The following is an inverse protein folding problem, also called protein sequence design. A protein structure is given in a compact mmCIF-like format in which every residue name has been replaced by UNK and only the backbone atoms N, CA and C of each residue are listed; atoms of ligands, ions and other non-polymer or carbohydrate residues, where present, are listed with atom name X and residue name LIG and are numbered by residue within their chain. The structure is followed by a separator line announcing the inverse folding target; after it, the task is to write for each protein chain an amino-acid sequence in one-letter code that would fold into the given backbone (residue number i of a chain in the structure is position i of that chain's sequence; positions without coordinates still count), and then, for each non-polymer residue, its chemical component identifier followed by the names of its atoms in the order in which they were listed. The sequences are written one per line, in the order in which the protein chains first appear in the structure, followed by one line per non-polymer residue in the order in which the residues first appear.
data_IF_678047736725
#
_entry.id   IF_678047736725
#
_cell.length_a   1.000
_cell.length_b   1.000
_cell.length_c   1.000
_cell.angle_alpha   90.00
_cell.angle_beta   90.00
_cell.angle_gamma   90.00
#
_symmetry.space_group_name_H-M   'P 1'
#
loop_
_entity.id
_entity.type
_entity.pdbx_description
1 polymer ?
#
# COMPACT_ATOMS: atom_id res chain seq x y z
N UNK A 1 15.84 8.52 3.46
CA UNK A 1 15.54 7.84 4.69
C UNK A 1 14.40 8.88 5.90
N UNK A 2 13.48 7.91 5.67
CA UNK A 2 12.32 9.16 7.15
C UNK A 2 11.92 8.20 7.93
N UNK A 3 11.77 8.68 9.30
CA UNK A 3 11.85 7.77 10.46
C UNK A 3 10.18 8.83 11.14
N UNK A 4 9.25 7.78 11.28
CA UNK A 4 8.04 8.70 12.06
C UNK A 4 8.12 7.85 13.50
N UNK A 5 7.89 8.51 14.54
CA UNK A 5 7.63 8.25 15.54
C UNK A 5 6.29 7.61 15.83
N UNK A 6 5.53 7.26 16.86
CA UNK A 6 3.97 7.22 17.16
C UNK A 6 3.46 8.60 17.39
N UNK A 7 2.32 8.69 16.43
CA UNK A 7 1.65 10.31 16.51
C UNK A 7 2.38 11.06 15.02
N UNK A 8 3.56 10.74 14.75
CA UNK A 8 4.34 11.62 13.87
C UNK A 8 4.44 11.85 12.76
N UNK A 9 3.99 12.56 12.17
CA UNK A 9 3.96 12.53 10.43
C UNK A 9 5.01 13.67 10.07
N UNK A 10 5.28 13.59 8.91
CA UNK A 10 5.76 14.46 7.55
C UNK A 10 5.12 16.01 7.65
N UNK A 11 5.16 17.29 7.34
CA UNK A 11 5.00 18.60 7.37
C UNK A 11 3.77 18.29 5.99
N UNK A 12 3.76 17.59 4.96
CA UNK A 12 2.75 17.62 3.83
C UNK A 12 3.70 15.89 3.12
N UNK A 13 2.37 14.89 2.65
CA UNK A 13 3.07 13.75 2.04
C UNK A 13 4.60 13.66 1.25
N UNK A 14 5.26 13.43 1.35
CA UNK A 14 6.76 13.22 0.82
C UNK A 14 6.63 11.79 0.05
N UNK A 15 6.77 11.86 -1.67
CA UNK A 15 5.91 10.85 -2.52
C UNK A 15 7.42 10.60 -3.40
N UNK A 16 7.26 9.36 -3.91
CA UNK A 16 7.68 8.90 -4.78
C UNK A 16 7.37 8.31 -5.86
N UNK A 17 8.19 8.18 -6.85
CA UNK A 17 7.70 7.84 -8.47
C UNK A 17 8.01 6.61 -8.89
N UNK A 18 7.16 5.53 -9.12
CA UNK A 18 8.06 4.10 -9.19
C UNK A 18 6.77 3.81 -10.60
N UNK A 19 7.91 4.05 -11.91
CA UNK A 19 6.89 3.95 -13.06
C UNK A 19 8.16 3.14 -14.32
N UNK A 20 7.15 2.60 -15.31
CA UNK A 20 8.11 2.46 -16.17
C UNK A 20 6.92 2.85 -17.54
N UNK A 21 7.88 2.26 -19.16
CA UNK A 21 7.04 3.38 -20.19
C UNK A 21 5.56 3.24 -20.03
N UNK A 22 5.25 2.19 -19.56
CA UNK A 22 3.33 2.26 -19.48
C UNK A 22 2.74 2.21 -18.51
N UNK A 23 3.36 1.85 -17.43
CA UNK A 23 2.23 2.20 -16.05
C UNK A 23 2.90 2.20 -14.76
N UNK A 24 2.45 3.44 -13.95
CA UNK A 24 3.38 3.70 -12.42
C UNK A 24 2.50 4.17 -11.59
N UNK A 25 2.99 4.36 -10.05
CA UNK A 25 2.48 4.87 -8.95
C UNK A 25 2.90 5.96 -8.61
N UNK A 26 2.23 6.48 -7.83
CA UNK A 26 2.78 7.52 -6.80
C UNK A 26 2.50 6.95 -5.80
N UNK A 27 3.64 6.91 -4.55
CA UNK A 27 3.49 6.63 -3.57
C UNK A 27 4.17 7.21 -2.34
N UNK A 28 3.24 7.90 -1.34
CA UNK A 28 3.57 8.59 -0.07
C UNK A 28 4.60 8.02 1.13
N UNK A 29 5.22 8.74 2.12
CA UNK A 29 5.37 7.81 2.98
C UNK A 29 4.51 7.08 3.76
N UNK A 30 3.26 7.28 3.85
CA UNK A 30 2.12 7.03 4.41
C UNK A 30 2.08 5.85 3.68
N UNK A 31 2.66 5.55 2.41
CA UNK A 31 1.78 4.33 1.76
C UNK A 31 0.72 4.50 1.17
N UNK A 32 -0.07 5.83 1.13
CA UNK A 32 -0.93 5.80 0.35
C UNK A 32 -0.47 6.11 -1.03
N UNK A 33 -1.42 5.76 -1.84
CA UNK A 33 -0.73 5.26 -3.31
C UNK A 33 -2.05 5.85 -4.56
N UNK A 34 -1.77 6.14 -5.26
CA UNK A 34 -2.69 5.95 -6.77
C UNK A 34 -1.86 5.21 -7.84
N UNK A 35 -2.43 4.44 -8.73
CA UNK A 35 -1.66 3.81 -10.02
C UNK A 35 -2.36 4.00 -10.97
N UNK A 36 -1.65 3.65 -12.28
CA UNK A 36 -2.21 4.18 -13.45
C UNK A 36 -1.50 3.07 -14.92
N UNK A 37 -2.02 2.81 -15.54
CA UNK A 37 -1.87 2.34 -16.80
C UNK A 37 -1.72 3.08 -18.26
N UNK A 38 -0.51 3.39 -18.61
CA UNK A 38 0.04 4.22 -19.67
C UNK A 38 -0.12 5.79 -19.95
N UNK A 39 -1.73 6.25 -19.23
CA UNK A 39 -1.82 7.83 -18.98
C UNK A 39 -2.03 7.89 -17.30
N UNK A 40 -1.57 9.08 -16.38
CA UNK A 40 -1.88 9.41 -15.07
C UNK A 40 -3.06 9.64 -15.13
N UNK A 41 -3.59 10.34 -15.94
CA UNK A 41 -4.91 11.10 -16.11
C UNK A 41 -5.85 10.49 -16.50
N UNK A 42 -6.00 9.71 -17.64
CA UNK A 42 -7.31 9.25 -18.23
C UNK A 42 -7.71 7.34 -17.80
N UNK A 43 -6.10 6.88 -17.58
CA UNK A 43 -6.27 5.55 -17.14
C UNK A 43 -5.52 4.98 -15.90
N UNK A 44 -6.56 5.64 -14.92
CA UNK A 44 -6.52 5.41 -13.81
C UNK A 44 -6.76 4.29 -13.21
N UNK A 45 -5.80 2.90 -12.01
CA UNK A 45 -6.33 2.11 -11.64
C UNK A 45 -7.18 1.98 -10.71
N UNK A 46 -6.35 3.04 -9.56
CA UNK A 46 -7.10 3.11 -8.19
C UNK A 46 -7.43 4.81 -8.02
N UNK A 47 -8.20 5.25 -7.23
CA UNK A 47 -8.41 6.84 -7.36
C UNK A 47 -6.77 7.95 -6.86
N UNK A 48 -7.05 8.88 -7.53
CA UNK A 48 -6.43 9.60 -7.18
C UNK A 48 -6.88 10.73 -6.40
N UNK A 49 -6.45 11.32 -4.57
CA UNK A 49 -7.27 12.72 -4.51
C UNK A 49 -6.17 14.03 -4.42
N UNK A 50 -6.63 14.81 -4.73
CA UNK A 50 -5.82 16.05 -4.64
C UNK A 50 -5.65 16.74 -2.95
N UNK A 51 -5.35 16.28 -1.99
CA UNK A 51 -5.83 15.97 -0.78
C UNK A 51 -4.34 16.22 0.43
N UNK A 52 -3.52 17.15 0.22
CA UNK A 52 -1.76 17.15 1.03
C UNK A 52 -2.37 16.68 2.49
N UNK A 53 -4.11 17.02 2.76
CA UNK A 53 -3.72 17.03 4.46
C UNK A 53 -4.04 15.27 5.37
N UNK A 54 -4.53 15.41 4.06
CA UNK A 54 -5.70 13.36 4.44
C UNK A 54 -5.02 12.36 4.33
N UNK A 55 -4.07 12.55 2.77
CA UNK A 55 -3.20 11.95 2.24
C UNK A 55 -4.02 10.66 1.76
N UNK A 56 -5.38 10.40 1.41
CA UNK A 56 -6.39 9.43 0.99
C UNK A 56 -5.85 8.19 -0.47
N UNK A 57 -5.93 7.17 0.31
CA UNK A 57 -5.73 6.14 -0.82
C UNK A 57 -6.42 5.38 -0.75
N UNK A 58 -6.80 4.70 -2.26
CA UNK A 58 -7.50 3.43 -2.48
C UNK A 58 -7.34 1.95 -2.63
N UNK A 59 -5.77 2.14 -1.80
CA UNK A 59 -4.71 0.92 -1.75
C UNK A 59 -4.38 1.06 -0.76
N UNK A 60 -5.04 -0.41 0.22
CA UNK A 60 -4.03 -0.59 1.76
C UNK A 60 -3.53 -1.98 1.96
N UNK A 61 -2.74 -2.17 2.45
CA UNK A 61 -2.59 -3.52 3.41
C UNK A 61 -2.55 -3.65 4.61
N UNK A 62 -3.27 -4.53 5.42
CA UNK A 62 -3.24 -4.78 6.20
C UNK A 62 -2.75 -5.75 6.95
N UNK A 63 -2.41 -6.13 8.21
CA UNK A 63 -2.06 -7.27 8.68
C UNK A 63 -3.35 -7.61 10.41
N UNK A 64 -3.48 -8.77 10.43
CA UNK A 64 -4.35 -8.89 11.54
C UNK A 64 -3.89 -9.87 12.50
N UNK A 65 -3.61 -10.13 13.67
CA UNK A 65 -3.52 -10.76 14.58
C UNK A 65 -5.04 -11.24 14.84
N UNK A 66 -4.65 -12.77 14.15
CA UNK A 66 -6.26 -13.80 14.85
C UNK A 66 -6.51 -14.32 15.98
N UNK A 67 -5.09 -13.70 17.17
CA UNK A 67 -5.52 -14.25 18.51
C UNK A 67 -6.14 -13.03 19.36
N UNK A 68 -5.35 -12.12 18.53
CA UNK A 68 -6.15 -10.79 19.98
C UNK A 68 -6.88 -9.92 19.36
N UNK A 69 -6.74 -9.85 17.78
CA UNK A 69 -7.85 -9.26 17.24
C UNK A 69 -7.36 -7.80 16.57
N UNK A 70 -6.60 -7.62 17.14
CA UNK A 70 -5.61 -6.44 16.72
C UNK A 70 -4.81 -6.59 14.83
N UNK A 71 -5.26 -5.32 14.98
CA UNK A 71 -5.26 -4.79 12.92
C UNK A 71 -3.71 -3.53 13.38
N UNK A 72 -3.38 -3.65 12.06
CA UNK A 72 -2.21 -2.69 11.92
C UNK A 72 -1.87 -3.12 10.71
N UNK A 73 -1.25 -1.80 9.89
CA UNK A 73 -0.67 -1.82 8.62
C UNK A 73 0.84 -1.78 8.66
N UNK A 74 1.43 -2.48 7.54
CA UNK A 74 2.84 -2.35 7.60
C UNK A 74 3.56 -1.01 7.09
N UNK A 75 2.38 0.18 6.47
CA UNK A 75 2.75 1.43 6.21
C UNK A 75 1.93 1.74 6.98
N UNK A 76 2.33 3.06 7.46
CA UNK A 76 1.34 3.85 8.65
C UNK A 76 0.04 3.82 8.25
N UNK A 77 -0.36 4.67 7.05
CA UNK A 77 -1.82 4.41 6.28
C UNK A 77 -1.82 2.84 6.20
N UNK A 78 -3.53 2.39 5.97
CA UNK A 78 -4.57 3.14 6.77
C UNK A 78 -4.72 2.95 8.37
N UNK A 79 -3.95 1.90 8.38
CA UNK A 79 -4.55 1.53 10.36
C UNK A 79 -2.64 1.56 10.62
N UNK A 80 -2.18 2.61 11.43
CA UNK A 80 -1.33 2.88 12.25
C UNK A 80 -0.81 1.98 13.62
N UNK A 81 -0.22 1.22 13.30
CA UNK A 81 0.31 0.86 14.33
C UNK A 81 0.72 1.39 15.53
N UNK A 82 1.41 0.88 16.73
CA UNK A 82 1.71 1.81 17.80
C UNK A 82 3.29 2.23 17.39
N UNK A 83 4.19 1.31 16.73
CA UNK A 83 5.33 1.42 16.85
C UNK A 83 6.27 2.58 15.81
N UNK A 84 7.48 2.36 15.56
CA UNK A 84 8.51 3.75 14.68
C UNK A 84 8.32 3.09 13.40
N UNK A 85 7.71 4.05 12.29
CA UNK A 85 8.48 3.37 11.17
C UNK A 85 9.31 4.04 10.49
N UNK A 86 9.91 3.29 9.75
CA UNK A 86 11.33 3.37 8.49
C UNK A 86 10.92 3.75 7.63
N UNK A 87 10.89 4.99 6.87
CA UNK A 87 10.25 4.54 5.54
C UNK A 87 11.55 5.15 4.29
N UNK A 88 11.95 4.44 2.89
CA UNK A 88 13.29 4.72 2.53
C UNK A 88 12.44 4.45 0.74
N UNK A 89 12.70 6.02 0.09
CA UNK A 89 12.33 5.97 -1.13
C UNK A 89 13.54 5.82 -1.84
N UNK A 90 13.59 4.63 -3.04
CA UNK A 90 14.65 5.13 -3.78
C UNK A 90 14.42 5.22 -5.03
N UNK A 91 15.81 4.63 -5.96
CA UNK A 91 14.91 5.06 -7.20
C UNK A 91 14.40 3.53 -7.79
N UNK A 92 13.05 3.91 -7.79
CA UNK A 92 12.15 2.95 -8.79
C UNK A 92 11.83 1.70 -7.62
N UNK A 93 12.00 2.07 -6.39
CA UNK A 93 10.69 1.13 -5.40
C UNK A 93 10.78 2.10 -4.50
N UNK A 94 9.89 1.68 -2.90
CA UNK A 94 10.06 2.40 -1.72
C UNK A 94 9.63 0.98 -0.72
N UNK A 95 10.26 1.42 0.46
CA UNK A 95 10.41 0.26 1.61
C UNK A 95 10.00 1.00 2.74
N UNK A 96 9.30 0.23 3.55
CA UNK A 96 8.43 0.86 4.86
C UNK A 96 8.74 -0.63 5.99
N UNK A 97 9.34 0.21 7.26
CA UNK A 97 9.66 -1.14 8.43
C UNK A 97 9.06 -0.43 9.29
N UNK A 98 8.54 -1.67 9.70
CA UNK A 98 8.44 -1.23 11.50
C UNK A 98 8.34 -2.90 12.42
N UNK A 99 7.98 -2.84 13.65
CA UNK A 99 8.14 -3.92 14.70
C UNK A 99 6.88 -3.72 15.72
N UNK A 100 5.24 -4.66 14.75
CA UNK A 100 4.36 -4.16 15.85
C UNK A 100 3.77 -5.66 16.67
N UNK A 101 4.33 -5.12 18.07
CA UNK A 101 3.78 -6.48 19.23
C UNK A 101 4.88 -7.61 18.91
N UNK A 102 5.70 -7.40 18.65
CA UNK A 102 7.14 -8.39 18.03
C UNK A 102 7.03 -9.22 16.74
N UNK A 103 5.76 -8.42 15.98
CA UNK A 103 5.88 -8.81 14.51
C UNK A 103 6.92 -7.89 13.62
N UNK A 104 7.98 -7.94 12.84
CA UNK A 104 8.93 -7.03 12.51
C UNK A 104 8.12 -7.21 11.02
N UNK A 105 7.74 -6.44 10.32
CA UNK A 105 7.12 -5.97 9.01
C UNK A 105 8.29 -5.27 7.46
N UNK A 106 8.35 -5.70 6.86
CA UNK A 106 9.46 -5.27 5.42
C UNK A 106 8.20 -5.39 4.34
N UNK A 107 7.50 -4.23 4.30
CA UNK A 107 7.12 -3.41 2.50
C UNK A 107 7.96 -3.19 1.75
N UNK A 108 8.00 -3.99 0.83
CA UNK A 108 8.99 -2.66 -0.62
C UNK A 108 7.84 -3.36 -2.00
N UNK A 109 7.75 -1.53 -2.21
CA UNK A 109 6.58 -1.55 -3.05
C UNK A 109 7.72 -1.16 -4.20
N UNK A 110 7.20 -1.64 -5.42
CA UNK A 110 7.96 -1.49 -6.68
C UNK A 110 7.42 -1.43 -7.91
N UNK A 111 7.80 -1.25 -9.00
CA UNK A 111 7.22 -1.44 -10.24
C UNK A 111 8.06 -2.52 -11.15
N UNK A 112 7.60 -3.06 -12.21
CA UNK A 112 8.32 -4.23 -13.12
C UNK A 112 9.38 -2.81 -14.11
N UNK A 113 10.33 -3.41 -14.45
CA UNK A 113 11.01 -2.40 -15.23
C UNK A 113 10.22 -2.86 -16.88
N UNK A 114 10.16 -3.75 -16.91
CA UNK A 114 9.08 -4.20 -18.31
C UNK A 114 7.69 -4.38 -18.27
N UNK A 115 7.15 -4.75 -17.15
CA UNK A 115 6.12 -5.13 -17.03
C UNK A 115 4.79 -3.95 -16.19
N UNK A 116 3.62 -4.04 -16.87
CA UNK A 116 2.70 -3.17 -16.45
C UNK A 116 2.72 -3.89 -15.29
N UNK A 117 3.05 -4.17 -14.00
CA UNK A 117 2.68 -4.84 -13.03
C UNK A 117 3.20 -4.00 -11.42
N UNK A 118 2.79 -3.85 -10.39
CA UNK A 118 2.80 -3.31 -9.29
C UNK A 118 3.51 -4.81 -8.57
N UNK A 119 4.32 -4.55 -8.13
CA UNK A 119 4.77 -5.42 -6.65
C UNK A 119 4.18 -4.61 -5.19
N UNK A 120 3.77 -5.56 -4.33
CA UNK A 120 3.98 -5.22 -3.07
C UNK A 120 4.47 -5.92 -2.41
N UNK A 121 6.07 -6.50 -2.13
CA UNK A 121 6.45 -7.41 -1.65
C UNK A 121 6.81 -7.67 -0.44
N UNK A 122 5.84 -8.32 0.81
CA UNK A 122 5.63 -8.16 2.33
C UNK A 122 6.44 -9.09 3.10
N UNK A 123 7.50 -9.02 3.66
CA UNK A 123 8.34 -10.05 4.52
C UNK A 123 7.81 -9.62 6.12
N UNK A 124 7.43 -10.61 6.82
CA UNK A 124 7.12 -10.65 8.10
C UNK A 124 8.13 -11.58 8.89
N UNK A 125 8.80 -11.16 10.30
CA UNK A 125 9.18 -11.95 10.61
C UNK A 125 8.72 -11.95 12.42
N UNK A 126 8.16 -12.98 13.19
CA UNK A 126 8.04 -13.31 14.27
C UNK A 126 9.32 -13.31 15.02
N UNK A 127 9.44 -12.33 15.91
CA UNK A 127 9.96 -11.99 17.00
C UNK A 127 9.58 -12.17 18.78
N UNK A 128 8.42 -12.57 18.78
CA UNK A 128 7.19 -12.69 19.75
C UNK A 128 7.49 -13.41 20.86
N UNK A 129 8.63 -14.66 20.35
CA UNK A 129 8.97 -15.76 21.69
C UNK A 129 7.91 -16.96 20.67
N UNK A 130 6.55 -16.56 20.35
CA UNK A 130 5.20 -17.45 20.39
C UNK A 130 5.15 -17.86 19.10
N UNK A 131 4.23 -19.26 19.11
CA UNK A 131 3.80 -18.72 17.52
C UNK A 131 2.50 -17.74 17.54
N UNK A 132 2.26 -17.27 16.24
CA UNK A 132 1.51 -16.54 15.97
C UNK A 132 0.82 -16.51 14.15
N UNK A 133 -0.84 -16.41 14.62
CA UNK A 133 -1.51 -16.63 13.79
C UNK A 133 -1.70 -15.13 12.75
N UNK A 134 -1.62 -14.85 11.47
CA UNK A 134 -1.29 -13.74 11.00
C UNK A 134 -2.27 -13.64 9.91
N UNK A 135 -3.19 -12.53 9.61
CA UNK A 135 -3.91 -12.30 8.24
C UNK A 135 -3.46 -11.29 7.46
N UNK A 136 -3.08 -11.60 6.13
CA UNK A 136 -2.69 -10.07 5.58
C UNK A 136 -3.43 -9.96 4.60
N UNK A 137 -4.47 -8.84 4.49
CA UNK A 137 -5.32 -8.58 3.60
C UNK A 137 -4.88 -6.79 2.87
N UNK A 138 -5.17 -7.38 1.64
CA UNK A 138 -5.10 -6.15 0.80
C UNK A 138 -6.33 -5.41 -0.25
N UNK A 139 -5.97 -3.87 -0.07
CA UNK A 139 -7.92 -3.69 -0.52
C UNK A 139 -7.20 -2.97 -1.61
N UNK A 140 -8.08 -2.41 -2.37
CA UNK A 140 -8.37 -1.79 -4.05
C UNK A 140 -9.27 -1.32 -4.05
N UNK A 141 -9.45 -0.40 -4.42
CA UNK A 141 -10.73 0.90 -4.87
C UNK A 141 -10.24 0.82 -6.36
N UNK A 142 -10.66 0.04 -6.86
CA UNK A 142 -11.09 0.25 -8.73
C UNK A 142 -11.60 1.75 -9.24
N UNK A 143 -10.91 2.32 -9.97
CA UNK A 143 -11.22 3.09 -10.93
C UNK A 143 -11.78 2.95 -12.42
N UNK A 144 -10.35 2.11 -13.04
CA UNK A 144 -10.43 1.43 -14.47
C UNK A 144 -11.04 2.44 -15.60
N UNK A 145 -10.10 3.68 -15.17
CA UNK A 145 -10.47 5.15 -16.01
C UNK A 145 -10.12 5.96 -15.38
N UNK A 146 -11.37 7.51 -15.83
CA UNK A 146 -10.51 8.83 -15.58
C UNK A 146 -11.11 9.19 -13.96
N UNK A 147 -12.13 8.87 -14.21
CA UNK A 147 -12.97 9.10 -12.40
C UNK A 147 -14.39 8.34 -11.94
N UNK A 148 -13.89 7.66 -10.73
CA UNK A 148 -14.97 6.28 -10.11
C UNK A 148 -16.09 6.51 -10.64
N UNK A 149 -16.71 7.74 -9.99
CA UNK A 149 -17.68 8.53 -10.36
C UNK A 149 -18.56 7.90 -11.68
N UNK A 150 -17.99 7.70 -12.51
CA UNK A 150 -18.38 7.41 -13.79
C UNK A 150 -18.38 5.96 -14.51
N UNK A 151 -17.49 4.98 -13.78
CA UNK A 151 -16.96 3.76 -14.05
C UNK A 151 -17.54 2.88 -12.91
N UNK A 152 -17.58 3.33 -11.50
CA UNK A 152 -17.77 2.14 -10.67
C UNK A 152 -19.30 1.06 -11.18
N UNK A 153 -19.83 1.93 -11.89
CA UNK A 153 -21.25 1.25 -12.26
C UNK A 153 -20.89 -0.15 -12.89
N UNK A 154 -20.17 0.05 -13.84
CA UNK A 154 -19.53 -0.74 -14.58
C UNK A 154 -18.51 -1.88 -14.17
N UNK A 155 -18.08 -1.74 -12.95
CA UNK A 155 -16.56 -2.51 -12.17
C UNK A 155 -17.70 -3.65 -11.38
N UNK A 156 -17.55 -5.25 -12.20
CA UNK A 156 -17.51 -5.57 -11.52
C UNK A 156 -16.22 -6.45 -10.88
N UNK A 157 -16.38 -7.72 -9.83
CA UNK A 157 -14.99 -8.40 -9.67
C UNK A 157 -15.81 -9.69 -9.04
N UNK A 158 -14.57 -10.59 -9.49
CA UNK A 158 -15.13 -12.35 -8.63
C UNK A 158 -13.62 -12.58 -8.45
N UNK A 159 -14.21 -13.37 -7.23
CA UNK A 159 -13.07 -13.97 -6.46
C UNK A 159 -12.77 -15.29 -7.09
N UNK A 160 -11.29 -15.90 -8.00
CA UNK A 160 -10.89 -17.10 -8.55
C UNK A 160 -10.21 -18.03 -6.87
N UNK A 161 -11.75 -18.52 -6.68
CA UNK A 161 -11.57 -19.69 -5.18
C UNK A 161 -10.02 -20.54 -5.17
N UNK A 162 -9.78 -20.95 -6.37
CA UNK A 162 -8.32 -21.30 -6.38
C UNK A 162 -7.46 -20.74 -5.87
N UNK A 163 -6.89 -19.69 -6.31
CA UNK A 163 -5.30 -19.06 -5.85
C UNK A 163 -5.58 -18.08 -5.07
N UNK A 164 -6.83 -17.27 -5.30
CA UNK A 164 -7.57 -16.12 -3.80
C UNK A 164 -7.25 -15.02 -5.02
N UNK A 165 -6.88 -15.13 -6.20
CA UNK A 165 -7.16 -13.60 -7.07
C UNK A 165 -8.23 -13.49 -7.14
N UNK A 166 -8.66 -11.71 -6.79
CA UNK A 166 -9.70 -11.21 -7.35
C UNK A 166 -9.25 -10.44 -8.72
N UNK A 167 -10.33 -10.95 -9.72
CA UNK A 167 -10.79 -10.16 -11.18
C UNK A 167 -11.83 -9.48 -11.31
#
# INVERSE_FOLDING_TARGET
VIRLAAGQMTPAPWVNVLANPAFGTVLSESGAAYTWSENAHEFRLTPWHNDAVSDPSGEALYLRDEESGQVWSPSPFPVRGPSTYVIRHGFGYSVFETDNAGIASTLTVHVAPEAPVKFLALTLTNRSGRPRRLSATAFVEWVLGDLRARSAMHICTESLVQDGALT
#
